data_IF_263171192426
#
_entry.id   IF_263171192426
#
_cell.length_a   1.000
_cell.length_b   1.000
_cell.length_c   1.000
_cell.angle_alpha   90.00
_cell.angle_beta   90.00
_cell.angle_gamma   90.00
#
_symmetry.space_group_name_H-M   'P 1'
#
loop_
_entity.id
_entity.type
_entity.pdbx_description
1 polymer ?
#
# COMPACT_ATOMS: atom_id res chain seq x y z
N UNK A 1 15.70 -42.63 79.82
CA UNK A 1 14.34 -43.12 79.57
C UNK A 1 13.74 -41.72 78.54
N UNK A 2 13.02 -42.68 77.10
CA UNK A 2 13.03 -41.80 76.21
C UNK A 2 13.58 -40.27 75.20
N UNK A 3 13.05 -40.94 73.68
CA UNK A 3 13.50 -40.36 72.30
C UNK A 3 13.53 -39.13 71.93
N UNK A 4 14.14 -37.92 71.39
CA UNK A 4 13.41 -37.86 70.42
C UNK A 4 14.07 -36.51 69.41
N UNK A 5 15.51 -37.08 68.50
CA UNK A 5 14.91 -37.34 67.09
C UNK A 5 15.02 -35.35 66.88
N UNK A 6 16.26 -35.00 65.92
CA UNK A 6 16.18 -34.36 64.63
C UNK A 6 15.28 -33.06 63.86
N UNK A 7 15.79 -32.23 63.06
CA UNK A 7 15.93 -32.20 62.02
C UNK A 7 16.21 -30.69 61.63
N UNK A 8 18.03 -30.38 60.57
CA UNK A 8 18.24 -29.37 60.07
C UNK A 8 17.37 -28.77 59.04
N UNK A 9 17.64 -27.40 58.49
CA UNK A 9 17.42 -26.33 57.67
C UNK A 9 18.11 -26.28 56.88
N UNK A 10 18.56 -26.63 55.88
CA UNK A 10 19.51 -25.81 54.98
C UNK A 10 18.26 -24.79 53.70
N UNK A 11 18.71 -23.39 53.77
CA UNK A 11 18.37 -22.10 53.47
C UNK A 11 19.33 -22.43 51.87
N UNK A 12 18.57 -22.33 50.92
CA UNK A 12 18.97 -21.76 49.27
C UNK A 12 18.26 -20.56 49.22
N UNK A 13 19.52 -19.95 48.89
CA UNK A 13 18.73 -18.77 47.92
C UNK A 13 18.82 -18.84 46.54
N UNK A 14 17.53 -18.84 46.23
CA UNK A 14 17.03 -18.51 44.34
C UNK A 14 17.30 -17.23 44.07
N UNK A 15 17.97 -17.12 43.07
CA UNK A 15 18.37 -15.65 42.43
C UNK A 15 17.44 -15.74 41.06
N UNK A 16 16.37 -14.69 41.29
CA UNK A 16 15.69 -14.56 39.96
C UNK A 16 16.59 -13.53 39.04
N UNK A 17 16.91 -14.42 37.93
CA UNK A 17 16.66 -13.90 36.75
C UNK A 17 15.63 -12.93 36.12
N UNK A 18 15.39 -11.46 36.43
CA UNK A 18 14.84 -10.64 35.13
C UNK A 18 15.01 -10.69 34.17
N UNK A 19 14.87 -11.14 33.03
CA UNK A 19 14.27 -10.72 32.40
C UNK A 19 13.47 -9.76 31.46
N UNK A 20 13.96 -9.03 31.02
CA UNK A 20 13.59 -7.68 30.39
C UNK A 20 13.36 -7.78 29.17
N UNK A 21 11.94 -8.11 29.82
CA UNK A 21 10.99 -7.68 27.98
C UNK A 21 10.78 -6.58 27.44
N UNK A 22 12.01 -6.64 26.36
CA UNK A 22 11.67 -5.28 25.68
C UNK A 22 10.52 -5.83 24.85
N UNK A 23 9.73 -4.14 24.38
CA UNK A 23 8.76 -4.63 23.90
C UNK A 23 9.48 -4.73 22.63
N UNK A 24 8.87 -5.58 21.86
CA UNK A 24 8.93 -6.07 19.93
C UNK A 24 8.24 -5.02 19.70
N UNK A 25 9.11 -3.90 18.83
CA UNK A 25 8.49 -2.80 18.03
C UNK A 25 7.93 -3.56 16.83
N UNK A 26 6.72 -3.72 17.23
CA UNK A 26 5.90 -4.12 15.99
C UNK A 26 6.29 -3.58 15.00
N UNK A 27 6.76 -4.05 14.08
CA UNK A 27 7.26 -3.87 12.61
C UNK A 27 5.37 -3.13 12.24
N UNK A 28 5.14 -1.87 11.88
CA UNK A 28 3.81 -1.35 11.70
C UNK A 28 3.66 -2.31 10.14
N UNK A 29 2.61 -3.40 10.22
CA UNK A 29 2.18 -4.21 9.39
C UNK A 29 0.73 -3.13 8.97
N UNK A 30 0.60 -2.09 8.41
CA UNK A 30 -0.46 -1.67 7.49
C UNK A 30 -1.30 -2.59 6.43
N UNK A 31 -2.85 -2.61 7.25
CA UNK A 31 -3.19 -3.66 6.33
C UNK A 31 -4.61 -2.71 6.00
N UNK A 32 -5.61 -3.05 5.09
CA UNK A 32 -7.16 -2.74 5.23
C UNK A 32 -7.73 -3.44 4.82
N UNK A 33 -8.64 -4.04 6.39
CA UNK A 33 -9.40 -5.40 6.21
C UNK A 33 -8.35 -6.82 5.73
N UNK A 34 -7.23 -6.95 6.33
CA UNK A 34 -6.45 -7.73 5.83
C UNK A 34 -5.69 -7.56 3.93
N UNK A 35 -6.18 -6.82 3.67
CA UNK A 35 -5.28 -6.49 2.41
C UNK A 35 -4.48 -5.72 2.78
N UNK A 36 -2.74 -6.34 1.91
CA UNK A 36 -1.52 -5.81 2.28
C UNK A 36 -0.74 -5.70 0.51
N UNK A 37 -0.02 -4.51 0.33
CA UNK A 37 1.25 -4.59 -0.50
C UNK A 37 1.91 -5.82 -0.35
N UNK A 38 2.38 -6.54 -1.40
CA UNK A 38 2.95 -7.57 -1.79
C UNK A 38 2.15 -8.57 -2.68
N UNK A 39 1.00 -8.52 -2.04
CA UNK A 39 -0.46 -9.50 -1.77
C UNK A 39 -0.47 -10.01 -3.29
N UNK A 40 -0.56 -11.10 -4.39
CA UNK A 40 -0.91 -11.55 -5.52
C UNK A 40 -2.40 -11.05 -5.42
N UNK A 41 -3.24 -11.54 -6.69
CA UNK A 41 -4.70 -11.36 -7.25
C UNK A 41 -5.33 -12.26 -6.18
N UNK A 42 -4.99 -13.57 -5.94
CA UNK A 42 -5.44 -14.71 -5.26
C UNK A 42 -5.36 -14.46 -3.83
N UNK A 43 -4.19 -13.88 -3.12
CA UNK A 43 -4.81 -13.80 -1.63
C UNK A 43 -5.32 -12.09 -1.63
N UNK A 44 -5.65 -10.99 -2.65
CA UNK A 44 -6.27 -10.11 -2.35
C UNK A 44 -7.88 -10.86 -2.12
N UNK A 45 -8.18 -11.23 -3.42
CA UNK A 45 -9.41 -11.92 -3.23
C UNK A 45 -10.45 -12.72 -2.39
N UNK A 46 -8.70 -13.42 -1.51
CA UNK A 46 -9.19 -14.34 -0.12
C UNK A 46 -9.36 -13.06 0.76
N UNK A 47 -8.76 -12.43 1.08
CA UNK A 47 -9.03 -11.46 1.85
C UNK A 47 -10.40 -10.48 1.92
N UNK A 48 -10.27 -10.45 0.58
CA UNK A 48 -11.61 -9.77 0.43
C UNK A 48 -13.37 -10.76 0.52
N UNK A 49 -12.93 -11.60 0.30
CA UNK A 49 -13.93 -12.34 0.44
C UNK A 49 -14.24 -12.93 2.27
N UNK A 50 -12.90 -12.91 2.59
CA UNK A 50 -13.05 -13.16 4.43
C UNK A 50 -13.49 -12.04 4.73
N UNK A 51 -13.25 -10.52 4.34
CA UNK A 51 -13.91 -9.59 4.89
C UNK A 51 -15.48 -9.62 4.39
N UNK A 52 -15.95 -10.12 3.40
CA UNK A 52 -17.26 -9.85 3.46
C UNK A 52 -17.30 -10.61 1.53
N UNK A 53 -18.60 -11.95 2.00
CA UNK A 53 -18.65 -12.18 0.62
C UNK A 53 -19.37 -11.86 -0.01
N UNK A 54 -19.50 -12.01 -1.77
CA UNK A 54 -20.65 -11.42 -2.60
C UNK A 54 -20.45 -10.27 -3.02
N UNK A 55 -19.14 -10.07 -2.72
CA UNK A 55 -18.52 -8.70 -3.84
C UNK A 55 -18.64 -8.79 -5.03
N UNK A 56 -18.99 -7.38 -6.02
CA UNK A 56 -18.87 -7.37 -7.65
C UNK A 56 -17.48 -7.34 -7.95
N UNK A 57 -16.81 -7.58 -8.76
CA UNK A 57 -15.14 -8.01 -8.82
C UNK A 57 -15.20 -7.15 -10.58
N UNK A 58 -14.36 -6.06 -10.18
CA UNK A 58 -14.29 -5.84 -12.03
C UNK A 58 -12.48 -5.72 -12.01
N UNK A 59 -12.35 -6.35 -13.25
CA UNK A 59 -10.74 -6.06 -13.84
C UNK A 59 -10.36 -4.92 -14.29
N UNK A 60 -9.57 -4.32 -14.29
CA UNK A 60 -8.88 -3.41 -15.35
C UNK A 60 -7.64 -3.84 -15.89
N UNK A 61 -7.43 -4.02 -17.21
CA UNK A 61 -6.13 -4.47 -17.65
C UNK A 61 -5.47 -3.23 -18.18
N UNK A 62 -3.87 -3.27 -18.49
CA UNK A 62 -3.80 -2.11 -19.17
C UNK A 62 -2.32 -3.19 -20.27
N UNK A 63 -2.07 -2.31 -21.15
CA UNK A 63 -1.06 -2.86 -21.76
C UNK A 63 0.20 -1.63 -22.08
N UNK A 64 1.31 -1.31 -22.49
CA UNK A 64 2.12 -0.28 -22.65
C UNK A 64 2.20 -0.14 -24.20
N UNK A 65 2.11 0.84 -24.89
CA UNK A 65 2.64 1.36 -26.39
C UNK A 65 3.91 1.68 -26.78
N UNK A 66 4.38 1.30 -27.84
CA UNK A 66 5.68 1.87 -28.52
C UNK A 66 6.01 2.07 -29.75
N UNK A 67 6.51 2.16 -30.14
CA UNK A 67 6.82 1.98 -31.99
C UNK A 67 8.50 1.74 -32.18
N UNK A 68 8.05 0.64 -33.13
CA UNK A 68 9.36 1.00 -34.35
C UNK A 68 10.15 1.77 -35.06
N UNK A 69 9.14 2.79 -34.88
CA UNK A 69 9.58 4.08 -36.24
C UNK A 69 8.37 3.52 -37.09
N UNK A 70 7.55 2.82 -37.21
CA UNK A 70 6.84 2.86 -38.83
C UNK A 70 5.39 2.29 -38.26
N UNK A 71 5.63 1.61 -37.07
CA UNK A 71 4.33 0.78 -36.60
C UNK A 71 4.14 1.56 -34.81
N UNK A 72 3.08 1.38 -34.63
CA UNK A 72 2.57 0.89 -33.30
C UNK A 72 2.44 -0.10 -32.99
N UNK A 73 3.10 -0.36 -31.90
CA UNK A 73 3.30 -1.82 -31.24
C UNK A 73 2.93 -1.74 -30.00
N UNK A 74 2.26 -2.74 -29.49
CA UNK A 74 1.40 -2.90 -27.61
C UNK A 74 2.39 -4.04 -26.98
N UNK A 75 2.55 -4.27 -25.81
CA UNK A 75 2.86 -5.48 -25.34
C UNK A 75 1.65 -6.21 -24.58
N UNK A 76 2.48 -7.82 -24.16
CA UNK A 76 1.19 -8.00 -23.66
C UNK A 76 0.09 -7.39 -22.45
N UNK A 77 -1.11 -7.74 -22.61
CA UNK A 77 -1.54 -7.16 -21.30
C UNK A 77 -1.58 -7.75 -20.42
N UNK A 78 -1.71 -7.32 -19.40
CA UNK A 78 -1.56 -7.56 -17.78
C UNK A 78 -2.40 -6.66 -16.87
N UNK A 79 -2.77 -7.44 -15.46
CA UNK A 79 -3.63 -7.10 -14.83
C UNK A 79 -3.02 -5.64 -13.98
N UNK A 80 -3.59 -4.73 -14.47
CA UNK A 80 -3.62 -3.74 -13.68
C UNK A 80 -4.17 -2.84 -12.14
N UNK A 81 -5.80 -2.90 -12.19
CA UNK A 81 -6.31 -2.65 -11.59
C UNK A 81 -7.52 -3.98 -11.15
N UNK A 82 -7.73 -3.80 -9.60
CA UNK A 82 -9.07 -4.47 -9.65
C UNK A 82 -10.10 -3.80 -8.47
N UNK A 83 -11.51 -3.58 -9.26
CA UNK A 83 -12.11 -2.76 -8.24
C UNK A 83 -13.12 -3.72 -7.91
N UNK A 84 -13.46 -3.72 -6.76
CA UNK A 84 -14.49 -4.48 -6.17
C UNK A 84 -15.29 -3.97 -5.54
N UNK A 85 -16.94 -3.84 -5.50
CA UNK A 85 -17.87 -3.51 -4.96
C UNK A 85 -18.94 -4.01 -4.34
N UNK A 86 -19.67 -2.91 -3.12
CA UNK A 86 -20.78 -3.70 -2.24
C UNK A 86 -21.77 -2.79 -2.14
N UNK A 87 -22.68 -3.00 -1.65
CA UNK A 87 -23.95 -2.42 -1.62
C UNK A 87 -25.01 -2.49 -1.02
N UNK A 88 -25.40 -2.60 0.39
CA UNK A 88 -26.29 -2.84 1.32
C UNK A 88 -27.22 -2.04 1.52
N UNK A 89 -28.07 -2.51 2.96
CA UNK A 89 -28.81 -1.92 3.66
C UNK A 89 -27.76 -0.89 4.84
N UNK A 90 -26.81 -1.30 4.75
CA UNK A 90 -25.66 -0.54 5.72
C UNK A 90 -24.86 0.33 4.68
N UNK A 91 -24.85 0.53 3.59
CA UNK A 91 -23.94 1.72 2.75
C UNK A 91 -23.31 1.06 1.65
N UNK A 92 -22.50 1.80 1.05
CA UNK A 92 -21.84 1.32 -0.29
C UNK A 92 -20.30 1.50 0.58
N UNK A 93 -19.74 0.24 -0.18
CA UNK A 93 -18.01 0.11 -0.28
C UNK A 93 -17.44 -0.08 -1.38
N UNK A 94 -16.73 0.60 -1.52
CA UNK A 94 -15.23 0.19 -2.90
C UNK A 94 -14.16 -0.19 -2.23
N UNK A 95 -13.71 -0.92 -3.06
CA UNK A 95 -12.08 -1.32 -3.25
C UNK A 95 -11.43 -1.13 -4.33
N UNK A 96 -10.02 -0.77 -4.41
CA UNK A 96 -9.34 -0.29 -5.58
C UNK A 96 -8.07 -0.63 -5.70
N UNK A 97 -7.80 -2.10 -5.93
CA UNK A 97 -6.66 -2.42 -5.66
C UNK A 97 -5.50 -2.77 -6.94
N UNK A 98 -4.12 -2.13 -6.69
CA UNK A 98 -3.04 -1.67 -7.89
C UNK A 98 -2.22 -2.42 -8.01
N UNK A 99 -2.08 -3.12 -9.31
CA UNK A 99 -0.74 -3.98 -9.31
C UNK A 99 0.04 -3.38 -9.78
N UNK A 100 1.58 -4.38 -9.44
CA UNK A 100 2.68 -4.29 -10.33
C UNK A 100 2.82 -4.10 -11.85
N UNK A 101 3.00 -3.23 -12.47
CA UNK A 101 3.13 -3.98 -13.90
C UNK A 101 4.38 -4.78 -14.18
N UNK A 102 4.85 -5.40 -15.48
CA UNK A 102 5.58 -6.02 -16.06
C UNK A 102 6.60 -5.49 -16.21
N UNK A 103 8.02 -5.93 -16.04
CA UNK A 103 8.52 -7.02 -16.17
C UNK A 103 8.36 -8.00 -14.41
N UNK A 104 7.83 -6.64 -13.58
CA UNK A 104 7.65 -7.58 -12.51
C UNK A 104 6.51 -8.46 -11.86
N UNK A 105 6.75 -8.88 -10.95
CA UNK A 105 5.36 -10.26 -10.28
C UNK A 105 4.15 -9.29 -10.36
N UNK A 106 2.92 -9.93 -10.38
CA UNK A 106 1.67 -8.94 -10.33
C UNK A 106 1.33 -9.21 -9.28
N UNK A 107 1.71 -8.07 -8.29
CA UNK A 107 1.65 -7.95 -6.76
C UNK A 107 0.84 -6.51 -6.60
N UNK A 108 0.19 -6.56 -6.03
CA UNK A 108 -0.51 -5.40 -4.90
C UNK A 108 0.92 -4.40 -4.02
N UNK A 109 0.26 -3.20 -4.96
CA UNK A 109 1.30 -1.98 -4.71
C UNK A 109 0.10 -1.07 -3.91
N UNK A 110 -0.80 -0.73 -3.91
CA UNK A 110 -1.65 0.10 -3.27
C UNK A 110 -2.98 -0.50 -3.30
N UNK A 111 -3.72 0.26 -1.99
CA UNK A 111 -5.00 -0.14 -2.12
C UNK A 111 -6.10 1.19 -1.72
N UNK A 112 -7.19 1.49 -2.38
CA UNK A 112 -8.02 2.60 -1.91
C UNK A 112 -9.38 1.52 -1.79
N UNK A 113 -9.40 2.37 0.21
CA UNK A 113 -11.21 1.91 0.46
C UNK A 113 -11.82 2.87 0.64
N UNK A 114 -13.52 2.86 0.12
CA UNK A 114 -14.32 4.05 0.17
C UNK A 114 -15.37 3.41 1.01
N UNK A 115 -16.09 3.78 1.88
CA UNK A 115 -16.97 3.89 2.52
C UNK A 115 -17.88 5.00 2.71
N UNK A 116 -19.44 4.55 2.30
CA UNK A 116 -20.44 5.90 2.50
C UNK A 116 -21.34 4.86 3.22
N UNK A 117 -21.51 5.58 4.45
CA UNK A 117 -22.24 4.74 5.71
C UNK A 117 -23.73 5.24 5.94
N UNK A 118 -24.95 4.44 6.09
CA UNK A 118 -26.00 4.56 6.77
C UNK A 118 -26.44 5.28 7.78
N UNK A 119 -25.19 4.65 8.41
CA UNK A 119 -25.74 4.89 10.51
C UNK A 119 -24.21 5.03 10.42
N UNK A 120 -23.52 6.81 10.28
CA UNK A 120 -22.06 6.98 10.75
C UNK A 120 -21.77 7.05 12.28
N UNK A 121 -20.38 6.71 11.99
CA UNK A 121 -20.11 6.91 13.57
C UNK A 121 -19.51 8.44 13.78
N UNK A 122 -18.98 9.32 14.94
CA UNK A 122 -18.20 10.43 14.66
C UNK A 122 -17.36 10.47 14.37
N UNK A 123 -16.61 11.50 14.00
CA UNK A 123 -14.87 11.52 14.02
C UNK A 123 -14.31 10.78 15.46
N UNK A 124 -14.42 11.16 16.51
CA UNK A 124 -14.06 10.54 17.69
C UNK A 124 -14.39 9.04 17.65
N UNK A 125 -15.28 8.52 17.78
CA UNK A 125 -15.24 7.27 17.46
C UNK A 125 -13.99 6.31 16.60
N UNK A 126 -14.05 7.18 15.52
CA UNK A 126 -13.71 6.48 14.39
C UNK A 126 -12.53 6.27 14.37
N UNK A 127 -12.17 7.49 14.82
CA UNK A 127 -10.50 8.38 15.07
C UNK A 127 -9.75 7.04 16.33
N UNK A 128 -10.71 7.06 17.01
CA UNK A 128 -9.77 6.19 18.15
C UNK A 128 -10.17 4.81 17.80
N UNK A 129 -10.99 3.77 16.89
CA UNK A 129 -10.84 2.76 16.46
C UNK A 129 -9.68 2.75 15.50
N UNK A 130 -9.37 3.72 14.60
CA UNK A 130 -8.00 4.00 13.94
C UNK A 130 -6.86 3.99 14.80
N UNK A 131 -6.79 4.69 15.69
CA UNK A 131 -5.51 4.83 16.61
C UNK A 131 -5.28 3.71 17.40
N UNK A 132 -6.71 2.76 17.69
CA UNK A 132 -6.57 1.46 18.88
C UNK A 132 -5.74 0.69 17.14
N UNK A 133 -6.05 0.70 15.86
CA UNK A 133 -5.70 -0.61 14.62
C UNK A 133 -3.66 0.44 14.60
N UNK A 134 -3.76 1.28 14.43
CA UNK A 134 -2.49 2.09 13.31
C UNK A 134 -1.90 2.64 14.76
N UNK A 135 -2.05 2.72 16.34
CA UNK A 135 -1.25 3.31 16.71
C UNK A 135 -1.41 5.08 16.65
N UNK A 136 -0.67 5.64 17.31
CA UNK A 136 -0.47 7.45 17.19
C UNK A 136 -0.07 7.93 15.45
N UNK A 137 -1.12 8.43 14.81
CA UNK A 137 -0.81 9.08 13.59
C UNK A 137 0.08 9.27 13.33
N UNK A 138 1.50 9.65 12.38
CA UNK A 138 2.83 10.42 12.15
C UNK A 138 2.33 11.73 11.94
N UNK A 139 1.08 12.08 11.18
CA UNK A 139 0.36 13.60 10.68
C UNK A 139 -0.94 13.57 10.81
N UNK A 140 -1.55 14.38 11.69
CA UNK A 140 -2.81 14.70 11.46
C UNK A 140 -3.34 15.65 11.03
N UNK A 141 -4.63 15.97 11.14
CA UNK A 141 -5.07 17.42 10.82
C UNK A 141 -6.86 17.21 10.35
N UNK A 142 -7.28 18.49 10.26
CA UNK A 142 -8.33 19.42 9.59
C UNK A 142 -8.67 20.05 8.76
N UNK A 143 -9.08 19.42 7.77
CA UNK A 143 -9.37 20.75 6.62
C UNK A 143 -11.19 20.64 6.40
N UNK A 144 -11.63 22.16 6.51
CA UNK A 144 -13.17 22.11 6.83
C UNK A 144 -13.88 20.92 7.66
N UNK A 145 -14.49 20.25 7.17
CA UNK A 145 -15.59 19.34 8.11
C UNK A 145 -14.93 17.87 7.73
N UNK A 146 -13.55 17.75 7.53
CA UNK A 146 -12.32 16.69 7.15
C UNK A 146 -11.12 16.37 8.06
N UNK A 147 -11.57 15.03 8.82
CA UNK A 147 -10.15 14.47 9.93
C UNK A 147 -9.41 14.15 8.94
N UNK A 148 -7.94 13.89 8.95
CA UNK A 148 -7.19 13.20 7.96
C UNK A 148 -5.64 12.93 9.13
N UNK A 149 -5.90 11.47 8.94
CA UNK A 149 -4.94 10.72 9.76
C UNK A 149 -3.87 10.43 8.69
N UNK A 150 -2.39 10.13 9.38
CA UNK A 150 -1.52 9.25 8.43
C UNK A 150 -0.62 8.60 9.21
N UNK A 151 -0.46 7.39 8.61
CA UNK A 151 0.75 6.54 9.12
C UNK A 151 1.59 6.06 7.90
N UNK A 152 3.69 6.59 8.86
CA UNK A 152 4.68 6.09 7.74
C UNK A 152 5.19 4.95 8.45
N UNK A 153 5.56 4.09 7.41
CA UNK A 153 6.41 3.07 8.40
C UNK A 153 7.94 3.74 9.19
N UNK A 154 7.81 3.10 10.19
CA UNK A 154 8.71 3.46 11.38
C UNK A 154 10.33 3.47 10.36
N UNK A 155 10.84 4.65 10.55
CA UNK A 155 12.52 4.61 9.92
C UNK A 155 12.64 4.80 8.62
N UNK A 156 11.69 5.08 7.47
CA UNK A 156 11.50 5.05 6.39
C UNK A 156 11.58 6.53 6.12
N UNK A 157 11.56 6.99 4.95
CA UNK A 157 11.69 8.16 4.58
C UNK A 157 9.55 7.95 3.74
N UNK A 158 9.23 9.10 4.28
CA UNK A 158 7.47 9.77 3.90
C UNK A 158 7.67 10.42 2.44
N UNK A 159 7.57 9.55 1.43
CA UNK A 159 7.74 10.60 0.01
C UNK A 159 6.11 11.05 -0.53
N UNK A 160 5.93 11.11 0.37
CA UNK A 160 4.31 12.06 0.36
C UNK A 160 3.97 13.51 0.76
N UNK A 161 3.08 14.42 0.47
CA UNK A 161 2.83 15.03 1.35
C UNK A 161 1.69 14.98 2.17
N UNK A 162 1.83 14.83 3.08
CA UNK A 162 0.65 15.33 4.26
C UNK A 162 0.97 16.75 4.77
N UNK A 163 0.08 17.08 4.93
CA UNK A 163 -0.43 18.42 5.48
C UNK A 163 -1.29 18.28 6.81
N UNK A 164 -1.68 19.27 7.53
CA UNK A 164 -2.76 19.26 8.45
C UNK A 164 -4.66 19.57 7.64
N UNK A 165 -3.99 20.28 6.15
CA UNK A 165 -5.20 20.85 5.37
C UNK A 165 -5.35 19.74 4.11
N UNK A 166 -4.53 18.78 4.15
CA UNK A 166 -4.94 18.18 3.16
C UNK A 166 -3.90 16.45 3.30
N UNK A 167 -4.12 15.18 3.09
CA UNK A 167 -4.05 13.90 3.06
C UNK A 167 -3.66 14.07 1.83
N UNK A 168 -2.22 13.76 1.08
CA UNK A 168 -2.00 13.17 -0.26
C UNK A 168 -1.14 11.66 -0.58
N UNK A 169 -1.98 10.99 0.17
CA UNK A 169 -1.48 9.94 0.10
C UNK A 169 -2.10 9.39 -1.67
N UNK A 170 -1.73 9.59 -2.61
CA UNK A 170 -1.54 9.34 -4.00
C UNK A 170 -1.73 7.83 -4.35
N UNK A 171 -2.87 6.91 -4.77
CA UNK A 171 -3.48 5.83 -5.29
C UNK A 171 -4.45 5.55 -6.70
N UNK A 172 -3.30 6.22 -7.42
CA UNK A 172 -3.64 7.11 -9.23
C UNK A 172 -3.33 6.56 -10.23
N UNK A 173 -3.09 6.42 -11.11
CA UNK A 173 -2.44 5.99 -12.55
C UNK A 173 -1.18 5.86 -12.22
N UNK A 174 -0.46 4.78 -12.59
CA UNK A 174 0.99 4.64 -12.73
C UNK A 174 1.75 5.65 -13.00
N UNK A 175 1.02 6.17 -14.48
CA UNK A 175 2.18 7.49 -15.01
C UNK A 175 2.34 8.73 -14.02
N UNK A 176 1.07 8.71 -13.16
CA UNK A 176 1.39 10.26 -11.94
C UNK A 176 1.51 9.88 -10.44
N UNK A 177 2.42 8.43 -10.79
CA UNK A 177 3.23 8.25 -9.36
C UNK A 177 4.41 8.62 -9.54
N UNK A 178 4.91 7.56 -10.73
CA UNK A 178 6.03 8.81 -10.47
C UNK A 178 6.54 10.17 -11.32
N UNK A 179 5.80 10.95 -11.24
CA UNK A 179 5.74 12.04 -12.00
C UNK A 179 5.69 12.68 -10.52
N UNK A 180 4.72 12.40 -9.71
CA UNK A 180 5.01 13.08 -8.31
C UNK A 180 5.78 12.57 -7.06
N UNK A 181 6.36 11.56 -7.49
CA UNK A 181 7.81 11.57 -6.92
C UNK A 181 8.67 11.88 -7.54
N UNK A 182 9.05 12.90 -9.16
CA UNK A 182 9.87 13.75 -9.26
C UNK A 182 9.54 14.87 -8.77
N UNK A 183 8.55 15.28 -9.07
CA UNK A 183 7.82 16.44 -8.13
C UNK A 183 8.21 16.76 -6.64
N UNK A 184 7.92 15.78 -6.12
CA UNK A 184 8.70 15.73 -4.60
C UNK A 184 10.50 15.82 -4.81
N UNK A 185 11.30 15.30 -5.25
CA UNK A 185 12.01 15.28 -5.40
C UNK A 185 12.98 16.44 -5.79
N UNK A 186 12.05 17.40 -6.69
CA UNK A 186 11.94 18.54 -6.87
C UNK A 186 12.01 20.09 -5.91
N UNK A 187 10.85 19.09 -5.41
CA UNK A 187 10.86 20.05 -3.94
C UNK A 187 11.58 19.92 -2.95
N UNK A 188 12.40 19.02 -2.69
CA UNK A 188 13.48 18.08 -1.72
C UNK A 188 12.58 17.12 -0.53
N UNK A 189 11.59 16.90 -1.20
CA UNK A 189 10.72 15.87 0.30
C UNK A 189 10.68 14.97 -0.36
N UNK A 190 11.34 14.17 -1.42
CA UNK A 190 11.40 12.71 -2.03
C UNK A 190 13.14 12.68 -2.26
N UNK A 191 13.37 11.36 -1.33
CA UNK A 191 14.83 11.15 -1.50
C UNK A 191 15.24 10.63 -3.54
N UNK A 192 16.50 10.83 -3.46
CA UNK A 192 16.81 11.20 -5.28
C UNK A 192 16.64 9.62 -4.96
N UNK A 193 16.63 8.52 -4.52
CA UNK A 193 15.84 7.37 -4.41
C UNK A 193 14.41 6.72 -4.39
N UNK A 194 13.76 7.14 -4.86
CA UNK A 194 12.33 6.35 -4.46
C UNK A 194 12.05 5.27 -4.10
N UNK A 195 13.22 4.19 -4.36
CA UNK A 195 12.88 2.91 -3.75
C UNK A 195 13.47 2.81 -2.24
N UNK A 196 13.84 3.88 -1.47
CA UNK A 196 13.62 3.78 -0.43
C UNK A 196 12.60 4.43 0.28
N UNK A 197 11.79 4.46 -0.30
CA UNK A 197 10.40 4.96 0.36
C UNK A 197 9.59 3.93 1.20
N UNK A 198 9.15 4.37 2.26
CA UNK A 198 8.08 3.48 2.90
C UNK A 198 6.75 3.45 2.49
N UNK A 199 6.23 2.26 3.25
CA UNK A 199 4.97 1.89 3.48
C UNK A 199 3.85 3.16 3.88
N UNK A 200 2.79 3.62 3.61
CA UNK A 200 2.08 4.33 3.83
C UNK A 200 0.34 4.08 3.82
N UNK A 201 0.03 4.88 5.23
CA UNK A 201 -1.09 4.55 4.96
C UNK A 201 -1.94 6.08 5.59
N UNK A 202 -3.34 5.97 5.05
CA UNK A 202 -4.22 7.30 5.47
C UNK A 202 -5.58 6.79 5.73
N UNK A 203 -6.10 7.98 6.59
CA UNK A 203 -7.84 7.98 6.61
C UNK A 203 -8.11 9.14 6.65
N UNK A 204 -9.22 9.23 5.86
CA UNK A 204 -9.68 10.88 5.59
C UNK A 204 -11.39 10.27 5.87
N UNK A 205 -11.95 11.27 6.83
CA UNK A 205 -13.14 11.34 7.74
C UNK A 205 -13.72 12.32 7.03
N UNK A 206 -14.92 12.63 6.67
CA UNK A 206 -15.62 13.41 6.30
C UNK A 206 -17.17 13.66 6.73
N UNK A 207 -17.46 14.91 7.12
CA UNK A 207 -18.31 15.04 7.86
C UNK A 207 -18.49 14.37 9.36
N UNK A 208 -19.44 15.25 10.47
CA UNK A 208 -19.70 15.06 11.47
C UNK A 208 -21.38 14.77 11.67
N UNK A 209 -21.35 13.55 11.75
CA UNK A 209 -21.14 12.22 11.76
C UNK A 209 -20.44 11.60 10.65
N UNK A 210 -19.53 10.99 10.78
CA UNK A 210 -18.49 10.67 9.24
C UNK A 210 -19.64 10.07 8.16
N UNK A 211 -20.29 10.09 6.94
CA UNK A 211 -20.77 9.85 6.24
C UNK A 211 -19.77 9.55 4.89
N UNK A 212 -18.86 9.92 5.11
CA UNK A 212 -17.86 9.26 3.78
C UNK A 212 -16.28 8.74 4.68
N UNK A 213 -15.80 7.58 4.50
CA UNK A 213 -14.31 7.42 5.02
C UNK A 213 -13.69 6.74 3.52
N UNK A 214 -12.63 7.57 3.53
CA UNK A 214 -11.22 7.12 2.55
C UNK A 214 -10.04 6.68 3.06
N UNK A 215 -9.98 5.07 3.17
CA UNK A 215 -8.72 4.85 3.72
C UNK A 215 -7.88 4.11 2.63
N UNK A 216 -6.39 4.56 2.80
CA UNK A 216 -5.33 4.39 1.62
C UNK A 216 -4.32 3.53 2.20
N UNK A 217 -3.62 2.77 1.41
CA UNK A 217 -2.42 1.89 1.58
C UNK A 217 -1.55 2.08 0.87
N UNK A 218 -0.06 2.63 0.71
CA UNK A 218 0.58 2.26 -0.44
C UNK A 218 1.91 2.43 -0.07
N UNK A 219 2.60 0.89 -0.92
CA UNK A 219 3.76 1.09 -1.01
C UNK A 219 4.91 1.92 -2.21
N UNK A 220 5.38 2.99 -1.58
CA UNK A 220 5.87 3.87 -2.45
C UNK A 220 7.34 3.02 -3.45
N UNK A 221 7.97 2.51 -2.20
CA UNK A 221 9.11 1.92 -2.88
C UNK A 221 9.48 1.06 -4.23
N UNK A 222 8.19 0.45 -3.25
CA UNK A 222 7.41 -1.12 -4.29
C UNK A 222 7.21 -0.27 -5.42
N UNK A 223 6.27 1.01 -5.74
CA UNK A 223 5.57 1.24 -6.78
C UNK A 223 7.05 2.04 -7.31
N UNK A 224 7.67 2.42 -7.02
CA UNK A 224 8.55 3.06 -7.61
C UNK A 224 9.59 2.86 -8.99
N UNK A 225 10.04 1.72 -7.82
CA UNK A 225 10.76 0.37 -8.62
C UNK A 225 10.31 -0.66 -9.35
N UNK A 226 9.01 -0.64 -8.95
CA UNK A 226 8.12 -1.75 -10.37
C UNK A 226 8.15 -1.04 -11.89
N UNK A 227 7.50 0.72 -11.64
CA UNK A 227 7.56 1.34 -12.48
C UNK A 227 8.45 1.52 -13.28
N UNK A 228 9.77 1.64 -12.36
CA UNK A 228 11.06 2.25 -13.28
C UNK A 228 11.44 1.27 -14.04
N UNK A 229 11.22 -0.30 -13.32
CA UNK A 229 11.65 -1.71 -14.32
C UNK A 229 10.01 -1.58 -15.80
N UNK A 230 9.24 -1.49 -15.05
CA UNK A 230 8.53 -1.57 -16.68
C UNK A 230 8.55 -0.68 -17.83
N UNK A 231 9.27 0.82 -17.38
CA UNK A 231 9.73 2.09 -18.13
C UNK A 231 11.19 1.35 -19.10
N UNK A 232 11.61 0.68 -18.20
CA UNK A 232 13.49 0.25 -19.12
C UNK A 232 12.59 -1.11 -19.84
N UNK A 233 11.68 -2.01 -19.33
CA UNK A 233 11.63 -2.82 -19.95
C UNK A 233 10.46 -3.22 -21.79
N UNK A 234 10.04 -1.64 -21.22
CA UNK A 234 9.04 -1.16 -22.71
C UNK A 234 10.14 -0.46 -23.65
N UNK A 235 11.18 0.15 -23.16
CA UNK A 235 12.43 0.66 -23.83
C UNK A 235 13.16 -0.42 -24.59
N UNK A 236 13.68 -1.77 -23.63
CA UNK A 236 14.21 -2.57 -24.71
C UNK A 236 13.24 -3.57 -25.70
N UNK A 237 11.90 -3.38 -25.13
CA UNK A 237 10.54 -4.35 -26.02
C UNK A 237 10.80 -2.88 -27.94
N UNK A 238 11.19 -1.67 -27.41
CA UNK A 238 10.83 -0.56 -28.50
C UNK A 238 12.84 -0.94 -29.03
N UNK A 239 13.72 -0.85 -28.77
CA UNK A 239 14.82 -1.22 -29.24
C UNK A 239 15.14 -2.54 -30.21
N UNK A 240 14.17 -3.91 -29.45
CA UNK A 240 14.09 -5.19 -30.21
C UNK A 240 13.63 -4.80 -31.13
N UNK A 241 12.21 -4.45 -31.26
CA UNK A 241 11.79 -4.26 -32.43
C UNK A 241 12.07 -3.75 -33.59
N UNK A 242 12.68 -1.87 -32.80
CA UNK A 242 13.04 -1.38 -33.89
C UNK A 242 14.85 -2.39 -34.93
N UNK A 243 15.09 -3.05 -34.11
CA UNK A 243 16.22 -3.89 -34.61
C UNK A 243 16.10 -5.17 -35.36
N UNK A 244 14.69 -5.48 -34.68
CA UNK A 244 14.27 -6.75 -36.03
C UNK A 244 13.92 -5.77 -37.03
N UNK A 245 12.83 -4.87 -37.31
CA UNK A 245 12.42 -4.36 -38.41
C UNK A 245 14.10 -4.25 -39.63
N UNK A 246 14.57 -3.18 -38.95
CA UNK A 246 15.99 -2.88 -39.91
C UNK A 246 16.32 -4.38 -40.22
N UNK A 247 16.79 -4.97 -39.32
CA UNK A 247 17.37 -6.66 -39.90
C UNK A 247 16.74 -7.28 -40.99
N UNK A 248 15.54 -6.88 -41.01
CA UNK A 248 14.47 -7.66 -42.77
C UNK A 248 14.44 -6.21 -43.58
N UNK A 249 14.95 -5.37 -43.70
CA UNK A 249 15.51 -4.57 -45.01
C UNK A 249 16.17 -4.92 -45.47
N UNK A 250 15.81 -5.81 -46.87
CA UNK A 250 16.52 -5.96 -48.12
C UNK A 250 17.56 -5.11 -48.53
N UNK A 251 18.85 -4.87 -48.41
CA UNK A 251 19.36 -3.89 -49.51
C UNK A 251 18.57 -3.52 -51.04
N UNK A 252 18.71 -2.48 -51.02
CA UNK A 252 18.48 -2.14 -53.01
C UNK A 252 19.78 -3.41 -53.16
N UNK A 253 19.39 -4.05 -54.26
CA UNK A 253 20.52 -4.92 -55.24
C UNK A 253 20.44 -3.87 -56.06
N UNK A 254 21.58 -2.71 -56.46
CA UNK A 254 22.26 -2.30 -57.20
C UNK A 254 22.50 -3.10 -58.32
#
# INVERSE_FOLDING_TARGET
MRYAVSRRASAGLLAMAAALCQPAVAQASFDIVGLRPGMSEAEAMAALSAHRPGMRVQKRHMAYSYSDGVQQLNTPSFLYELWVSFDDAQGREDFRLYFAPPPSASRVLGVTRQLSLKAPPTQAQLGAQLTQRYGAPTTSGKSNATTNLVWGEPGKPMCWRSTPNTTVIGVGEASDILSSLKRGQDKGHVPRDPSTCGLAAAASMAGEPVRNLTVRLVDYGAWAGTHQKAKDWVEQQRQGAVKARLSRGAAPKL
#
